data_IF_499844085775
#
_entry.id   IF_499844085775
#
_cell.length_a   1.000
_cell.length_b   1.000
_cell.length_c   1.000
_cell.angle_alpha   90.00
_cell.angle_beta   90.00
_cell.angle_gamma   90.00
#
_symmetry.space_group_name_H-M   'P 1'
#
loop_
_entity.id
_entity.type
_entity.pdbx_description
1 polymer ?
#
# COMPACT_ATOMS: atom_id res chain seq x y z
N UNK A 1 -44.19 11.58 -21.55
CA UNK A 1 -43.95 11.97 -19.81
C UNK A 1 -42.85 10.40 -19.17
N UNK A 2 -43.47 9.49 -19.81
CA UNK A 2 -42.11 8.39 -19.33
C UNK A 2 -41.00 8.32 -20.33
N UNK A 3 -41.20 8.62 -21.81
CA UNK A 3 -39.91 8.92 -22.51
C UNK A 3 -38.77 10.53 -21.85
N UNK A 4 -39.34 10.97 -21.31
CA UNK A 4 -38.59 12.18 -20.70
C UNK A 4 -38.14 11.71 -19.44
N UNK A 5 -38.56 11.04 -18.36
CA UNK A 5 -38.11 10.27 -17.82
C UNK A 5 -37.09 9.16 -17.39
N UNK A 6 -37.23 8.53 -18.50
CA UNK A 6 -36.07 7.75 -18.79
C UNK A 6 -34.91 8.31 -19.23
N UNK A 7 -35.17 9.07 -20.21
CA UNK A 7 -33.56 10.14 -20.63
C UNK A 7 -33.18 10.57 -19.35
N UNK A 8 -34.04 11.79 -18.01
CA UNK A 8 -33.29 11.55 -17.20
C UNK A 8 -32.65 10.76 -16.77
N UNK A 9 -32.93 9.86 -16.10
CA UNK A 9 -32.78 8.72 -15.06
C UNK A 9 -30.91 8.33 -15.79
N UNK A 10 -31.20 7.92 -17.41
CA UNK A 10 -29.82 7.65 -18.42
C UNK A 10 -28.72 8.34 -18.14
N UNK A 11 -29.33 9.78 -18.08
CA UNK A 11 -28.22 11.15 -18.26
C UNK A 11 -27.89 11.43 -16.71
N UNK A 12 -28.46 10.92 -15.70
CA UNK A 12 -28.03 10.68 -14.05
C UNK A 12 -26.81 9.86 -13.93
N UNK A 13 -27.43 8.42 -14.46
CA UNK A 13 -27.04 7.22 -14.23
C UNK A 13 -25.18 6.70 -14.76
N UNK A 14 -25.70 7.52 -16.06
CA UNK A 14 -24.12 7.51 -16.61
C UNK A 14 -23.08 8.52 -15.84
N UNK A 15 -22.89 9.38 -15.46
CA UNK A 15 -21.83 10.18 -14.77
C UNK A 15 -21.65 9.43 -13.23
N UNK A 16 -22.65 9.21 -12.74
CA UNK A 16 -22.19 8.09 -11.56
C UNK A 16 -21.10 7.32 -11.69
N UNK A 17 -21.40 6.23 -12.76
CA UNK A 17 -20.81 5.03 -12.94
C UNK A 17 -19.04 5.74 -13.62
N UNK A 18 -19.30 6.01 -14.12
CA UNK A 18 -18.22 6.70 -14.53
C UNK A 18 -17.28 7.60 -13.40
N UNK A 19 -17.75 8.03 -12.38
CA UNK A 19 -16.63 8.54 -10.88
C UNK A 19 -17.00 7.54 -10.29
N UNK A 20 -17.78 6.12 -10.05
CA UNK A 20 -17.20 4.64 -9.44
C UNK A 20 -16.19 4.26 -10.05
N UNK A 21 -16.82 3.78 -11.33
CA UNK A 21 -15.38 3.16 -11.68
C UNK A 21 -13.52 3.87 -11.96
N UNK A 22 -14.02 5.06 -11.75
CA UNK A 22 -12.45 6.32 -11.56
C UNK A 22 -12.47 5.87 -10.02
N UNK A 23 -13.27 6.22 -9.47
CA UNK A 23 -12.93 5.96 -7.80
C UNK A 23 -11.95 4.51 -7.11
N UNK A 24 -13.11 3.62 -8.07
CA UNK A 24 -12.01 2.14 -7.74
C UNK A 24 -10.81 1.47 -8.75
N UNK A 25 -10.91 2.10 -9.92
CA UNK A 25 -9.61 2.32 -11.10
C UNK A 25 -8.67 3.11 -9.87
N UNK A 26 -8.70 3.75 -9.03
CA UNK A 26 -7.83 4.83 -8.71
C UNK A 26 -7.23 4.18 -7.29
N UNK A 27 -8.45 3.33 -6.51
CA UNK A 27 -7.97 2.83 -5.25
C UNK A 27 -7.29 1.50 -5.47
N UNK A 28 -7.64 1.13 -6.44
CA UNK A 28 -7.17 -1.04 -7.64
C UNK A 28 -4.98 -0.12 -7.56
N UNK A 29 -5.09 0.97 -8.48
CA UNK A 29 -3.66 1.60 -8.15
C UNK A 29 -2.68 1.57 -7.27
N UNK A 30 -3.58 2.50 -6.46
CA UNK A 30 -2.75 2.70 -5.31
C UNK A 30 -2.17 1.39 -4.06
N UNK A 31 -3.57 0.43 -4.17
CA UNK A 31 -3.44 -0.92 -3.44
C UNK A 31 -2.05 -1.37 -4.11
N UNK A 32 -2.29 -1.55 -5.42
CA UNK A 32 -0.72 -2.20 -6.04
C UNK A 32 0.52 -1.53 -6.06
N UNK A 33 0.77 0.04 -5.99
CA UNK A 33 1.74 0.73 -5.43
C UNK A 33 2.28 0.34 -3.95
N UNK A 34 1.21 0.11 -2.86
CA UNK A 34 1.65 -0.38 -1.43
C UNK A 34 1.76 -1.50 -1.18
N UNK A 35 1.45 -2.86 -1.94
CA UNK A 35 1.26 -3.86 -1.96
C UNK A 35 3.00 -4.22 -2.41
N UNK A 36 3.69 -3.36 -2.97
CA UNK A 36 4.65 -3.37 -4.05
C UNK A 36 6.11 -2.94 -2.60
N UNK A 37 5.54 -1.97 -1.75
CA UNK A 37 6.39 -1.33 -1.05
C UNK A 37 5.99 -2.03 0.45
N UNK A 38 5.01 -3.13 0.84
CA UNK A 38 5.09 -4.53 1.80
C UNK A 38 5.92 -5.31 1.02
N UNK A 39 5.75 -5.73 -0.13
CA UNK A 39 6.43 -6.88 -0.09
C UNK A 39 8.07 -6.77 0.08
N UNK A 40 8.39 -5.67 -0.17
CA UNK A 40 9.58 -5.31 -0.40
C UNK A 40 10.12 -5.01 1.30
N UNK A 41 9.36 -4.85 2.21
CA UNK A 41 9.30 -4.62 3.63
C UNK A 41 9.39 -6.20 4.17
N UNK A 42 8.64 -7.24 3.98
CA UNK A 42 8.36 -8.24 4.22
C UNK A 42 9.72 -9.21 3.53
N UNK A 43 10.38 -8.55 2.43
CA UNK A 43 11.57 -9.58 1.86
C UNK A 43 12.66 -9.24 2.66
N UNK A 44 12.90 -7.96 3.22
CA UNK A 44 13.99 -7.43 4.22
C UNK A 44 13.46 -8.24 5.73
N UNK A 45 12.57 -8.77 5.99
CA UNK A 45 12.48 -8.72 7.17
C UNK A 45 12.64 -9.88 7.08
N UNK A 46 12.56 -11.18 6.03
CA UNK A 46 12.44 -12.67 6.00
C UNK A 46 14.23 -12.39 5.79
N UNK A 47 14.83 -11.61 5.25
CA UNK A 47 16.23 -11.67 5.08
C UNK A 47 17.19 -11.66 6.60
N UNK A 48 16.80 -10.76 6.97
CA UNK A 48 16.87 -10.78 8.52
C UNK A 48 16.94 -11.86 9.52
N UNK A 49 15.66 -12.52 9.16
CA UNK A 49 15.77 -13.53 9.81
C UNK A 49 15.97 -14.94 9.79
N UNK A 50 16.40 -14.89 8.28
CA UNK A 50 17.53 -16.42 7.92
C UNK A 50 18.64 -15.88 8.25
N UNK A 51 19.33 -14.48 8.44
CA UNK A 51 20.61 -13.89 8.83
C UNK A 51 20.80 -14.55 10.70
N UNK A 52 19.82 -14.75 10.93
CA UNK A 52 19.18 -14.73 12.52
C UNK A 52 19.40 -16.01 12.57
N UNK A 53 18.90 -17.25 12.15
CA UNK A 53 18.60 -18.37 11.86
C UNK A 53 19.84 -19.70 11.62
N UNK A 54 20.45 -18.19 10.76
CA UNK A 54 21.94 -19.24 10.38
C UNK A 54 22.74 -19.52 11.60
N UNK A 55 23.88 -20.39 11.12
CA UNK A 55 24.80 -20.23 12.26
C UNK A 55 25.94 -19.30 12.51
N UNK A 56 25.57 -18.46 12.30
CA UNK A 56 26.95 -17.53 11.91
C UNK A 56 27.47 -17.40 12.66
N UNK A 57 27.59 -17.69 13.84
CA UNK A 57 28.88 -17.69 15.03
C UNK A 57 29.88 -18.58 14.14
N UNK A 58 29.53 -19.53 13.54
CA UNK A 58 30.26 -20.76 13.30
C UNK A 58 30.78 -20.84 12.08
N UNK A 59 30.87 -19.57 11.56
CA UNK A 59 31.67 -19.70 10.00
C UNK A 59 32.66 -18.19 10.42
N UNK A 60 33.73 -18.35 9.08
CA UNK A 60 34.92 -17.80 9.29
C UNK A 60 34.83 -16.75 9.77
N UNK A 61 36.18 -15.29 9.93
CA UNK A 61 35.66 -14.02 10.37
C UNK A 61 35.08 -13.41 9.53
N UNK A 62 35.61 -13.45 8.02
CA UNK A 62 35.23 -12.63 6.77
C UNK A 62 33.47 -12.14 6.76
N UNK A 63 33.15 -13.76 6.56
CA UNK A 63 31.67 -14.04 6.62
C UNK A 63 30.71 -13.42 8.31
N UNK A 64 31.30 -13.97 8.99
CA UNK A 64 30.84 -13.44 10.39
C UNK A 64 30.38 -12.04 10.42
N UNK A 65 31.65 -11.03 9.93
CA UNK A 65 31.57 -9.79 9.03
C UNK A 65 30.43 -9.17 8.21
N UNK A 66 30.31 -10.00 7.47
CA UNK A 66 29.05 -10.04 6.08
C UNK A 66 27.86 -9.85 6.96
N UNK A 67 27.35 -10.99 7.60
CA UNK A 67 26.49 -10.94 8.14
C UNK A 67 25.96 -10.71 9.33
N UNK A 68 26.82 -9.77 10.23
CA UNK A 68 26.48 -8.48 11.10
C UNK A 68 26.38 -7.46 9.94
N UNK A 69 27.04 -6.79 8.82
CA UNK A 69 26.60 -6.00 7.94
C UNK A 69 25.33 -5.82 7.19
N UNK A 70 25.11 -7.23 6.83
CA UNK A 70 23.89 -7.49 6.81
C UNK A 70 22.42 -7.35 7.42
N UNK A 71 22.58 -7.61 8.61
CA UNK A 71 21.96 -7.39 9.51
C UNK A 71 21.74 -6.07 9.97
N UNK A 72 22.56 -5.51 9.97
CA UNK A 72 22.59 -3.67 10.61
C UNK A 72 21.99 -3.09 9.30
N UNK A 73 22.07 -3.58 8.43
CA UNK A 73 21.23 -2.84 7.26
C UNK A 73 20.08 -3.23 7.19
N UNK A 74 19.64 -4.54 7.53
CA UNK A 74 18.08 -4.52 7.44
C UNK A 74 17.20 -4.27 8.80
N UNK A 75 17.92 -4.09 9.66
CA UNK A 75 17.70 -3.00 11.08
C UNK A 75 17.05 -1.62 10.15
N UNK A 76 17.74 -1.07 8.91
CA UNK A 76 16.81 0.47 8.54
C UNK A 76 16.20 -0.25 7.33
N UNK A 77 15.29 -0.97 7.09
CA UNK A 77 15.13 -1.58 5.95
C UNK A 77 14.43 -0.18 4.38
N UNK A 78 14.65 -1.18 3.52
CA UNK A 78 14.06 -0.25 2.18
C UNK A 78 12.81 0.35 2.49
N UNK A 79 12.55 1.31 2.87
CA UNK A 79 11.25 2.28 2.98
C UNK A 79 11.51 2.98 1.61
N UNK A 80 9.77 2.39 0.41
CA UNK A 80 9.66 2.82 -0.79
C UNK A 80 8.35 3.95 -0.32
N UNK A 81 8.65 5.35 -0.66
CA UNK A 81 7.75 6.50 -0.58
C UNK A 81 7.27 7.28 -1.80
N UNK A 82 6.52 7.61 -1.46
CA UNK A 82 5.86 8.59 -1.93
C UNK A 82 6.28 9.94 -2.30
N UNK A 83 7.23 10.38 -2.47
CA UNK A 83 7.85 11.59 -2.46
C UNK A 83 8.44 12.23 -1.11
N UNK A 84 9.05 11.10 -0.16
CA UNK A 84 8.91 11.21 1.31
C UNK A 84 7.94 11.92 1.93
N UNK A 85 6.47 11.86 1.83
CA UNK A 85 5.68 12.54 2.69
C UNK A 85 4.47 11.15 2.62
N UNK A 86 4.69 9.80 2.11
CA UNK A 86 3.46 8.32 2.33
C UNK A 86 4.49 7.63 1.91
N UNK A 87 4.72 6.87 2.86
CA UNK A 87 5.24 5.12 3.17
C UNK A 87 4.51 4.66 2.76
N UNK A 88 5.19 4.04 1.33
CA UNK A 88 4.10 2.71 0.41
C UNK A 88 3.89 1.27 1.16
N UNK A 89 2.81 1.28 2.02
CA UNK A 89 2.82 0.10 2.60
C UNK A 89 1.43 -0.02 3.00
N UNK A 90 0.71 -1.46 3.12
CA UNK A 90 -0.14 -1.81 3.40
C UNK A 90 -1.39 -0.69 4.32
N UNK A 91 -0.05 -0.21 5.67
CA UNK A 91 -1.09 0.59 6.86
C UNK A 91 -1.14 2.07 6.14
N UNK A 92 -0.54 2.05 5.40
CA UNK A 92 -1.22 3.58 4.45
C UNK A 92 -1.97 3.35 3.37
N UNK A 93 -2.46 2.61 3.17
CA UNK A 93 -3.36 2.06 2.23
C UNK A 93 -4.74 1.83 2.92
N UNK A 94 -4.39 0.95 4.21
CA UNK A 94 -5.50 1.07 5.15
C UNK A 94 -6.08 2.43 5.64
N UNK A 95 -5.22 3.35 6.14
CA UNK A 95 -5.52 5.06 6.21
C UNK A 95 -6.30 5.71 5.35
N UNK A 96 -5.41 5.52 4.61
CA UNK A 96 -6.55 6.25 3.13
C UNK A 96 -7.72 5.48 3.31
N UNK A 97 -7.76 4.30 2.81
CA UNK A 97 -9.60 4.28 3.02
C UNK A 97 -10.27 4.46 4.21
N UNK A 98 -9.95 4.51 5.43
CA UNK A 98 -10.07 5.06 6.26
C UNK A 98 -10.54 6.76 6.68
N UNK A 99 -9.65 7.41 5.75
CA UNK A 99 -9.77 8.63 5.62
C UNK A 99 -10.85 8.78 4.60
N UNK A 100 -11.22 8.17 3.62
CA UNK A 100 -12.11 8.36 2.17
C UNK A 100 -13.64 8.28 3.18
N UNK A 101 -13.98 6.80 4.19
CA UNK A 101 -14.90 6.41 4.64
C UNK A 101 -15.37 7.57 5.77
N UNK A 102 -14.67 8.02 6.41
CA UNK A 102 -14.36 9.14 7.32
C UNK A 102 -15.01 10.31 6.58
N UNK A 103 -14.51 10.86 5.82
CA UNK A 103 -15.04 11.89 4.90
C UNK A 103 -16.60 11.66 3.98
N UNK A 104 -16.53 10.52 4.02
CA UNK A 104 -17.52 10.00 3.19
C UNK A 104 -18.97 10.15 4.41
N UNK A 105 -18.59 9.87 5.33
CA UNK A 105 -19.49 9.94 6.67
C UNK A 105 -20.00 11.34 6.85
N UNK A 106 -19.00 12.15 7.43
CA UNK A 106 -19.13 13.40 7.41
C UNK A 106 -20.13 14.31 6.24
N UNK A 107 -19.72 13.96 4.93
CA UNK A 107 -20.63 14.90 3.97
C UNK A 107 -22.46 14.22 4.25
N UNK A 108 -22.42 13.54 4.47
CA UNK A 108 -23.21 12.41 4.04
C UNK A 108 -24.25 13.15 5.59
N UNK A 109 -23.56 13.22 6.67
CA UNK A 109 -24.40 13.67 7.87
C UNK A 109 -24.79 15.11 8.16
N UNK A 110 -24.21 16.23 7.14
CA UNK A 110 -24.17 17.64 6.79
C UNK A 110 -25.19 17.57 5.94
#
# INVERSE_FOLDING_TARGET
MLSKQVASYEEISTPFIKDSIFLTSQLIHILFLTSQGQFVLNSNDEIADSIYDALWYNTNKETQLLFVLALRNCMSPPILSAGGLLTLNLETFAQIIKGSVSYFTVLKSS
#
